data_IF_690152769981
#
_entry.id   IF_690152769981
#
_cell.length_a   1.000
_cell.length_b   1.000
_cell.length_c   1.000
_cell.angle_alpha   90.00
_cell.angle_beta   90.00
_cell.angle_gamma   90.00
#
_symmetry.space_group_name_H-M   'P 1'
#
loop_
_entity.id
_entity.type
_entity.pdbx_description
1 polymer ?
#
# COMPACT_ATOMS: atom_id res chain seq x y z
N UNK A 1 -32.26 -11.41 -9.26
CA UNK A 1 -33.27 -10.33 -9.27
C UNK A 1 -32.77 -10.84 -11.12
N UNK A 2 -33.68 -11.23 -12.18
CA UNK A 2 -33.64 -10.87 -13.45
C UNK A 2 -33.12 -9.42 -14.29
N UNK A 3 -33.16 -8.18 -13.15
CA UNK A 3 -32.58 -7.16 -13.64
C UNK A 3 -31.18 -6.87 -14.00
N UNK A 4 -30.52 -7.69 -13.35
CA UNK A 4 -28.86 -8.01 -12.84
C UNK A 4 -28.62 -8.49 -14.03
N UNK A 5 -29.53 -9.82 -14.26
CA UNK A 5 -28.65 -10.99 -15.49
C UNK A 5 -27.38 -10.42 -16.50
N UNK A 6 -27.52 -9.04 -17.04
CA UNK A 6 -26.39 -8.43 -17.41
C UNK A 6 -25.61 -7.48 -16.75
N UNK A 7 -25.79 -7.18 -15.91
CA UNK A 7 -24.89 -6.11 -14.80
C UNK A 7 -24.81 -6.98 -13.40
N UNK A 8 -23.81 -7.65 -13.61
CA UNK A 8 -23.52 -8.35 -11.94
C UNK A 8 -22.85 -7.46 -11.17
N UNK A 9 -23.75 -6.63 -10.37
CA UNK A 9 -23.00 -5.66 -9.11
C UNK A 9 -22.93 -6.63 -7.93
N UNK A 10 -22.06 -6.87 -7.48
CA UNK A 10 -21.75 -7.16 -5.87
C UNK A 10 -20.89 -6.09 -5.12
N UNK A 11 -21.63 -6.06 -4.36
CA UNK A 11 -21.61 -4.97 -3.15
C UNK A 11 -20.68 -5.51 -1.79
N UNK A 12 -19.90 -5.41 -1.46
CA UNK A 12 -19.31 -5.91 0.27
C UNK A 12 -19.37 -4.44 1.18
N UNK A 13 -19.72 -5.15 2.20
CA UNK A 13 -19.77 -4.14 3.48
C UNK A 13 -18.94 -5.00 4.42
N UNK A 14 -18.10 -4.14 5.61
CA UNK A 14 -17.61 -4.37 6.47
C UNK A 14 -17.76 -3.55 7.78
N UNK A 15 -17.86 -4.10 8.48
CA UNK A 15 -18.03 -3.11 10.11
C UNK A 15 -17.35 -3.69 10.62
N UNK A 16 -17.19 -2.82 11.66
CA UNK A 16 -15.57 -3.23 12.89
C UNK A 16 -16.22 -2.49 13.68
N UNK A 17 -15.58 -2.39 15.06
CA UNK A 17 -16.09 -1.83 16.50
C UNK A 17 -14.30 -1.79 16.95
N UNK A 18 -13.98 -0.06 17.00
CA UNK A 18 -13.08 -0.17 17.92
C UNK A 18 -13.40 0.79 18.97
N UNK A 19 -12.19 0.80 19.88
CA UNK A 19 -12.46 1.94 21.22
C UNK A 19 -12.02 2.89 20.64
N UNK A 20 -12.19 4.33 21.16
CA UNK A 20 -12.02 5.90 20.63
C UNK A 20 -10.62 6.11 20.79
N UNK A 21 -9.78 5.53 22.02
CA UNK A 21 -8.61 5.55 22.76
C UNK A 21 -7.61 4.12 21.85
N UNK A 22 -8.15 3.68 20.83
CA UNK A 22 -7.53 3.02 20.30
C UNK A 22 -7.74 3.04 18.57
N UNK A 23 -8.24 4.03 18.18
CA UNK A 23 -8.17 4.63 16.56
C UNK A 23 -6.84 4.64 16.21
N UNK A 24 -6.40 3.84 14.82
CA UNK A 24 -5.09 4.34 14.41
C UNK A 24 -5.31 4.94 13.29
N UNK A 25 -4.49 6.14 12.95
CA UNK A 25 -4.32 7.28 11.95
C UNK A 25 -3.35 6.68 10.93
N UNK A 26 -3.86 7.09 9.75
CA UNK A 26 -2.61 6.75 8.56
C UNK A 26 -2.06 8.41 8.48
N UNK A 27 -1.11 8.81 9.74
CA UNK A 27 -0.95 9.99 9.61
C UNK A 27 0.78 10.50 10.56
N UNK A 28 1.63 10.14 9.43
CA UNK A 28 2.93 10.42 10.41
C UNK A 28 3.16 11.87 10.48
N UNK A 29 3.98 11.78 11.52
CA UNK A 29 4.72 13.55 11.66
C UNK A 29 6.09 12.97 12.18
N UNK A 30 6.81 12.26 12.20
CA UNK A 30 8.00 11.86 13.01
C UNK A 30 8.70 12.07 11.40
N UNK A 31 9.90 13.29 11.62
CA UNK A 31 10.87 13.67 10.22
C UNK A 31 11.81 11.97 10.57
N UNK A 32 12.28 11.42 9.71
CA UNK A 32 13.40 10.40 9.52
C UNK A 32 12.79 9.45 10.67
N UNK A 33 11.62 9.37 10.10
CA UNK A 33 10.84 8.13 10.61
C UNK A 33 10.27 7.13 9.06
N UNK A 34 10.96 5.64 9.71
CA UNK A 34 10.90 4.53 8.40
C UNK A 34 10.04 4.41 7.99
N UNK A 35 9.83 4.51 6.46
CA UNK A 35 8.67 3.77 5.68
C UNK A 35 9.30 2.53 5.80
N UNK A 36 7.95 1.36 6.14
CA UNK A 36 8.12 -0.30 5.99
C UNK A 36 7.08 -0.30 5.35
N UNK A 37 7.55 -1.48 4.59
CA UNK A 37 6.31 -2.53 3.53
C UNK A 37 6.31 -3.68 4.53
N UNK A 38 4.93 -3.77 4.59
CA UNK A 38 4.56 -5.26 5.30
C UNK A 38 3.51 -6.16 4.58
N UNK A 39 3.74 -7.41 4.46
CA UNK A 39 2.77 -8.33 3.33
C UNK A 39 3.29 -8.71 2.45
N UNK A 40 2.61 -9.07 1.09
CA UNK A 40 2.98 -9.64 0.63
C UNK A 40 3.40 -9.28 -0.50
N UNK A 41 4.86 -10.45 -1.78
CA UNK A 41 5.41 -9.13 -2.43
C UNK A 41 4.39 -8.77 -3.61
N UNK A 42 5.25 -7.42 -4.08
CA UNK A 42 4.28 -6.98 -5.26
C UNK A 42 4.56 -7.80 -7.00
N UNK A 43 3.51 -7.99 -7.22
CA UNK A 43 3.72 -8.55 -8.76
C UNK A 43 2.77 -7.24 -9.89
N UNK A 44 2.63 -8.12 -10.71
CA UNK A 44 1.72 -7.58 -11.76
C UNK A 44 0.03 -7.80 -12.10
N UNK A 45 -0.18 -7.23 -10.88
CA UNK A 45 -1.45 -7.43 -10.36
C UNK A 45 -2.78 -6.30 -10.65
N UNK A 46 -3.64 -5.71 -10.74
CA UNK A 46 -4.33 -4.66 -10.80
C UNK A 46 -3.86 -3.12 -11.67
N UNK A 47 -2.73 -3.39 -12.08
CA UNK A 47 -1.87 -3.41 -13.07
C UNK A 47 -3.90 -1.68 -14.49
N UNK A 48 -4.07 -0.84 -14.09
CA UNK A 48 -4.82 0.00 -14.57
C UNK A 48 -6.20 -0.63 -14.47
N UNK A 49 -6.49 -1.37 -13.02
CA UNK A 49 -7.56 -1.81 -12.80
C UNK A 49 -8.75 -0.69 -12.56
N UNK A 50 -8.42 0.28 -11.59
CA UNK A 50 -9.28 1.44 -11.49
C UNK A 50 -10.07 2.00 -13.18
N UNK A 51 -8.90 1.72 -13.86
CA UNK A 51 -9.35 2.46 -15.26
C UNK A 51 -10.38 1.47 -16.08
N UNK A 52 -9.79 0.10 -16.01
CA UNK A 52 -11.20 -1.11 -16.28
C UNK A 52 -12.23 -0.92 -15.81
N UNK A 53 -12.32 -0.60 -14.12
CA UNK A 53 -13.77 -0.72 -13.64
C UNK A 53 -14.82 0.13 -14.24
N UNK A 54 -14.68 1.53 -15.18
CA UNK A 54 -15.04 2.28 -15.51
C UNK A 54 -15.37 1.85 -17.58
N UNK A 55 -14.84 0.89 -17.96
CA UNK A 55 -14.21 1.20 -19.34
C UNK A 55 -15.19 -0.31 -20.08
N UNK A 56 -16.20 0.10 -21.37
CA UNK A 56 -16.76 -0.94 -22.40
C UNK A 56 -15.99 -2.42 -21.77
N UNK A 57 -16.20 -3.17 -21.96
CA UNK A 57 -15.35 -4.42 -21.97
C UNK A 57 -16.03 -4.89 -23.53
N UNK A 58 -15.01 -5.25 -24.41
CA UNK A 58 -15.60 -5.80 -25.71
C UNK A 58 -14.89 -7.48 -25.57
N UNK A 59 -15.56 -8.72 -26.24
CA UNK A 59 -15.11 -10.00 -26.41
C UNK A 59 -13.58 -10.37 -26.58
N UNK A 60 -12.73 -8.97 -27.55
CA UNK A 60 -11.59 -9.49 -27.92
C UNK A 60 -10.45 -9.16 -27.16
N UNK A 61 -10.96 -8.76 -25.65
CA UNK A 61 -10.01 -8.08 -24.76
C UNK A 61 -9.53 -9.11 -23.71
N UNK A 62 -10.04 -10.15 -23.59
CA UNK A 62 -9.42 -11.24 -22.60
C UNK A 62 -8.28 -11.11 -22.07
N UNK A 63 -7.16 -11.34 -23.13
CA UNK A 63 -6.18 -11.63 -22.85
C UNK A 63 -5.03 -10.55 -22.58
N UNK A 64 -5.58 -9.28 -22.94
CA UNK A 64 -5.09 -8.39 -22.18
C UNK A 64 -4.86 -7.58 -21.29
N UNK A 65 -5.90 -8.16 -20.37
CA UNK A 65 -6.61 -7.48 -19.64
C UNK A 65 -6.34 -8.32 -18.39
N UNK A 66 -5.85 -10.19 -18.34
CA UNK A 66 -5.47 -10.24 -16.65
C UNK A 66 -4.77 -9.36 -16.10
N UNK A 67 -3.70 -8.80 -16.74
CA UNK A 67 -2.89 -8.02 -15.61
C UNK A 67 -3.50 -7.16 -14.99
N UNK A 68 -4.91 -6.45 -15.27
CA UNK A 68 -5.52 -5.74 -14.40
C UNK A 68 -6.38 -6.53 -13.04
N UNK A 69 -6.53 -8.01 -12.93
CA UNK A 69 -6.67 -8.77 -12.19
C UNK A 69 -6.61 -8.83 -10.90
N UNK A 70 -7.18 -8.66 -10.03
CA UNK A 70 -6.22 -8.63 -8.54
C UNK A 70 -6.74 -10.13 -7.49
N UNK A 71 -5.41 -10.68 -7.59
CA UNK A 71 -5.49 -11.99 -6.84
C UNK A 71 -5.47 -11.71 -5.07
N UNK A 72 -6.37 -12.67 -4.44
CA UNK A 72 -6.33 -12.62 -2.77
C UNK A 72 -5.93 -13.40 -2.75
N UNK A 73 -4.79 -14.34 -1.07
CA UNK A 73 -4.79 -14.58 -0.47
C UNK A 73 -5.69 -14.60 0.96
N UNK A 74 -6.69 -15.30 1.00
CA UNK A 74 -7.19 -15.11 2.14
C UNK A 74 -6.60 -15.62 3.43
N UNK A 75 -5.35 -16.65 3.09
CA UNK A 75 -4.32 -17.23 4.65
C UNK A 75 -3.54 -16.13 4.91
N UNK A 76 -2.70 -15.43 3.72
CA UNK A 76 -1.84 -14.61 3.59
C UNK A 76 -2.46 -12.93 4.25
N UNK A 77 -3.64 -13.07 4.11
CA UNK A 77 -4.75 -11.88 4.76
C UNK A 77 -4.86 -12.00 5.97
N UNK A 78 -5.60 -13.65 6.96
CA UNK A 78 -5.47 -13.32 8.15
C UNK A 78 -3.89 -13.23 8.89
N UNK A 79 -2.85 -13.81 8.26
CA UNK A 79 -1.97 -13.63 8.61
C UNK A 79 -1.35 -11.90 8.90
N UNK A 80 -1.53 -11.26 7.90
CA UNK A 80 -1.35 -9.95 7.82
C UNK A 80 -1.91 -9.10 8.83
N UNK A 81 -3.37 -9.44 8.91
CA UNK A 81 -4.52 -8.46 9.78
C UNK A 81 -3.91 -9.13 11.14
N UNK A 82 -3.47 -10.24 11.60
CA UNK A 82 -3.13 -10.28 13.07
C UNK A 82 -1.61 -9.70 13.25
N UNK A 83 -0.47 -9.78 12.73
CA UNK A 83 -0.01 -9.45 12.48
C UNK A 83 0.25 -7.76 12.80
N UNK A 84 -0.22 -7.20 12.21
CA UNK A 84 -0.66 -5.62 12.01
C UNK A 84 -1.62 -5.19 13.61
N UNK A 85 -2.51 -6.10 13.95
CA UNK A 85 -3.21 -5.59 15.07
C UNK A 85 -1.83 -5.91 16.57
N UNK A 86 -1.36 -6.78 16.36
CA UNK A 86 -0.14 -6.99 17.61
C UNK A 86 0.91 -5.62 17.38
N UNK A 87 1.17 -4.91 16.06
CA UNK A 87 1.93 -4.00 16.19
C UNK A 87 1.29 -2.85 16.25
N UNK A 88 -0.15 -2.56 16.33
CA UNK A 88 -0.87 -1.56 16.59
C UNK A 88 -0.89 -1.81 18.19
N UNK A 89 -1.05 -2.75 18.70
CA UNK A 89 -1.20 -2.97 20.20
C UNK A 89 0.14 -2.91 21.02
N UNK A 90 1.28 -2.89 20.21
CA UNK A 90 2.35 -2.85 20.90
C UNK A 90 3.17 -1.61 21.06
N UNK A 91 2.42 -0.31 20.37
CA UNK A 91 2.89 0.58 20.38
C UNK A 91 3.81 1.33 19.53
N UNK A 92 4.55 0.18 18.70
CA UNK A 92 6.07 0.23 18.00
C UNK A 92 5.33 0.94 16.47
N UNK A 93 3.97 1.35 16.13
CA UNK A 93 3.65 2.13 14.88
C UNK A 93 3.27 3.30 14.95
N UNK A 94 3.85 3.78 14.47
CA UNK A 94 3.43 5.45 14.59
C UNK A 94 1.76 5.93 13.52
N UNK A 95 2.32 5.29 12.31
CA UNK A 95 1.14 5.18 11.74
C UNK A 95 0.92 4.20 10.68
N UNK A 96 -0.52 3.47 9.80
CA UNK A 96 -0.44 2.64 8.73
C UNK A 96 -1.38 3.25 8.20
N UNK A 97 -0.83 2.15 6.59
CA UNK A 97 -2.25 2.54 5.85
C UNK A 97 -2.18 1.56 4.14
N UNK A 98 -3.20 0.97 4.24
CA UNK A 98 -3.61 -0.28 3.04
C UNK A 98 -2.86 0.28 1.75
N UNK A 99 -2.11 -0.73 1.08
CA UNK A 99 -2.07 -0.55 -0.56
C UNK A 99 -3.24 -0.86 -0.83
N UNK A 100 -4.71 -0.45 -1.18
CA UNK A 100 -5.49 -0.37 -2.21
C UNK A 100 -5.26 -0.51 -3.41
N UNK A 101 -6.19 0.81 -4.24
CA UNK A 101 -5.87 1.34 -5.50
C UNK A 101 -4.70 2.17 -5.56
N UNK A 102 -4.01 1.71 -7.04
CA UNK A 102 -2.66 3.00 -6.83
C UNK A 102 -1.47 2.08 -5.90
N UNK A 103 -1.69 0.97 -5.04
CA UNK A 103 -0.90 0.30 -4.64
C UNK A 103 -0.22 1.45 -3.51
N UNK A 104 0.91 1.11 -4.11
CA UNK A 104 2.30 2.40 -3.30
C UNK A 104 2.11 4.04 -3.32
N UNK A 105 1.85 4.14 -4.19
CA UNK A 105 1.46 5.40 -4.80
C UNK A 105 0.39 5.82 -3.88
N UNK A 106 -0.60 5.61 -4.02
CA UNK A 106 -2.03 6.28 -3.42
C UNK A 106 -1.72 6.02 -2.05
N UNK A 107 -1.36 5.10 -1.16
CA UNK A 107 -0.78 5.01 0.23
C UNK A 107 0.35 6.01 0.56
N UNK A 108 1.16 6.08 0.03
CA UNK A 108 1.92 7.04 0.52
C UNK A 108 2.04 8.21 -0.11
N UNK A 109 0.99 8.81 -0.84
CA UNK A 109 0.40 10.01 -0.87
C UNK A 109 -0.20 10.74 -0.30
N UNK A 110 -1.39 9.69 0.26
CA UNK A 110 -2.16 9.70 1.36
C UNK A 110 -1.67 10.29 2.42
N UNK A 111 -0.51 9.06 3.22
CA UNK A 111 0.30 9.08 4.26
C UNK A 111 1.02 10.78 4.37
N UNK A 112 1.83 10.73 3.00
CA UNK A 112 2.13 12.40 3.23
C UNK A 112 1.18 13.71 3.56
N UNK A 113 0.36 13.61 2.34
CA UNK A 113 -1.29 14.38 3.00
C UNK A 113 -1.18 15.01 4.06
N UNK A 114 -1.20 13.55 4.99
CA UNK A 114 -2.26 13.86 6.10
C UNK A 114 -1.28 14.10 7.06
N UNK A 115 -0.24 13.41 6.74
CA UNK A 115 0.87 13.99 7.67
C UNK A 115 1.32 15.51 7.70
N UNK A 116 0.83 15.97 6.71
CA UNK A 116 1.70 17.19 5.89
C UNK A 116 3.39 17.29 6.13
N UNK A 117 3.45 15.78 5.74
CA UNK A 117 5.20 15.98 5.70
C UNK A 117 5.35 15.55 4.03
N UNK A 118 6.91 15.20 3.89
CA UNK A 118 6.98 14.56 2.48
C UNK A 118 7.55 12.99 2.37
N UNK A 119 7.96 12.43 1.72
CA UNK A 119 8.29 10.78 1.72
C UNK A 119 8.99 10.61 0.31
N UNK A 120 9.98 9.99 1.08
CA UNK A 120 11.49 9.16 0.35
C UNK A 120 11.45 7.61 0.21
N UNK A 121 11.08 7.52 -0.73
CA UNK A 121 10.76 5.77 -1.33
C UNK A 121 11.87 5.24 -2.69
N UNK A 122 12.47 3.97 -2.12
CA UNK A 122 13.23 3.50 -2.62
C UNK A 122 12.22 2.31 -3.49
N UNK A 123 12.22 2.01 -4.33
CA UNK A 123 11.74 1.18 -5.56
C UNK A 123 12.11 0.22 -5.42
N UNK A 124 13.29 0.16 -5.66
CA UNK A 124 14.48 -1.05 -5.60
C UNK A 124 14.62 -1.83 -4.27
N UNK A 125 14.11 -1.30 -3.02
CA UNK A 125 14.05 -2.10 -1.72
C UNK A 125 12.48 -2.46 -1.88
N UNK A 126 11.88 -2.77 -2.25
CA UNK A 126 10.21 -3.10 -2.42
C UNK A 126 10.80 -4.82 -3.18
N UNK A 127 9.79 -5.68 -2.11
CA UNK A 127 9.81 -7.01 -2.05
C UNK A 127 8.97 -7.33 -3.48
N UNK A 128 9.65 -7.95 -4.49
CA UNK A 128 8.71 -8.13 -6.13
C UNK A 128 9.07 -9.27 -5.80
N UNK A 129 7.36 -10.09 -6.48
CA UNK A 129 7.42 -11.97 -6.92
C UNK A 129 8.39 -11.59 -8.58
N UNK A 130 7.92 -10.84 -9.14
CA UNK A 130 8.61 -11.11 -10.52
C UNK A 130 9.05 -9.75 -11.24
N UNK A 131 10.25 -9.63 -12.09
CA UNK A 131 10.95 -8.32 -12.17
C UNK A 131 9.84 -7.66 -12.61
N UNK A 132 9.31 -5.98 -12.18
CA UNK A 132 9.17 -4.84 -12.88
C UNK A 132 9.68 -3.57 -12.67
N UNK A 133 8.71 -2.97 -13.88
CA UNK A 133 9.56 -1.61 -13.97
C UNK A 133 9.39 -0.86 -13.15
N UNK A 134 9.34 0.40 -12.73
CA UNK A 134 9.28 1.40 -12.16
C UNK A 134 7.80 1.95 -11.65
N UNK A 135 7.47 1.84 -13.16
CA UNK A 135 6.03 2.18 -13.10
C UNK A 135 4.66 1.00 -13.08
N UNK A 136 5.41 -0.43 -13.01
CA UNK A 136 4.49 -1.74 -12.73
C UNK A 136 4.46 -1.54 -11.29
N UNK A 137 5.97 -0.97 -10.44
CA UNK A 137 5.89 -0.91 -9.28
C UNK A 137 4.82 -0.40 -8.66
N UNK A 138 4.61 1.43 -9.02
CA UNK A 138 4.26 2.17 -8.95
C UNK A 138 2.83 1.92 -8.50
N UNK A 139 1.95 1.48 -10.07
CA UNK A 139 0.40 1.22 -10.26
C UNK A 139 -0.10 -0.05 -9.58
N UNK A 140 0.75 -0.99 -9.13
CA UNK A 140 0.89 -2.68 -8.94
C UNK A 140 -0.44 -2.50 -7.78
N UNK A 141 -1.70 -3.25 -7.67
CA UNK A 141 -2.80 -3.21 -6.69
C UNK A 141 -2.65 -4.47 -6.05
N UNK A 142 -1.56 -5.16 -5.94
CA UNK A 142 -1.45 -6.68 -5.42
C UNK A 142 -1.57 -6.28 -3.70
N UNK A 143 -2.67 -7.59 -3.38
CA UNK A 143 -3.52 -7.49 -2.12
C UNK A 143 -2.57 -7.91 -0.98
N UNK A 144 -3.03 -8.13 0.03
CA UNK A 144 -2.33 -8.43 1.78
C UNK A 144 -0.75 -7.08 1.35
N UNK A 145 -1.00 -6.34 1.11
CA UNK A 145 0.16 -5.23 1.83
C UNK A 145 -0.39 -4.27 2.51
N UNK A 146 0.54 -4.34 3.17
CA UNK A 146 0.48 -2.39 4.20
C UNK A 146 1.69 -1.69 4.44
N UNK A 147 1.55 -0.54 4.32
CA UNK A 147 2.65 0.69 4.88
C UNK A 147 2.86 1.11 5.70
N UNK A 148 3.64 1.15 6.51
CA UNK A 148 3.76 1.64 7.90
C UNK A 148 5.16 2.61 8.07
N UNK A 149 4.47 3.04 8.96
CA UNK A 149 5.97 4.13 9.21
C UNK A 149 6.14 4.11 10.96
N UNK A 150 7.72 3.98 11.35
CA UNK A 150 7.94 3.52 12.45
C UNK A 150 9.03 4.22 13.19
N UNK A 151 9.29 4.49 14.08
CA UNK A 151 10.75 5.33 14.76
C UNK A 151 11.95 3.99 14.60
N UNK A 152 13.15 5.19 14.33
CA UNK A 152 14.03 3.62 13.74
C UNK A 152 14.53 3.00 14.77
N UNK A 153 14.19 3.55 16.02
CA UNK A 153 14.72 2.57 17.01
C UNK A 153 13.96 1.38 17.30
N UNK A 154 13.16 1.34 16.73
CA UNK A 154 11.82 0.59 16.93
C UNK A 154 11.89 -0.71 15.55
N UNK A 155 12.73 -0.50 14.58
CA UNK A 155 13.02 -1.60 13.69
C UNK A 155 13.22 -3.00 14.18
N UNK A 156 13.86 -3.42 14.65
CA UNK A 156 14.42 -4.92 15.16
C UNK A 156 13.24 -5.49 16.42
N UNK A 157 12.31 -4.23 16.45
CA UNK A 157 11.14 -5.22 17.42
C UNK A 157 9.72 -5.20 16.29
N UNK A 158 9.44 -4.59 15.43
CA UNK A 158 8.77 -4.91 14.10
C UNK A 158 9.33 -5.73 13.98
N UNK A 159 10.21 -5.99 13.06
CA UNK A 159 10.93 -6.82 12.60
C UNK A 159 10.65 -8.39 13.06
N UNK A 160 10.96 -8.93 14.33
CA UNK A 160 10.82 -9.83 15.25
C UNK A 160 9.29 -10.32 14.95
N UNK A 161 8.33 -9.14 15.50
CA UNK A 161 7.32 -9.57 15.37
C UNK A 161 6.70 -10.04 14.53
N UNK A 162 6.93 -9.43 13.22
CA UNK A 162 5.92 -10.09 11.95
C UNK A 162 7.13 -11.44 11.31
N UNK A 163 8.18 -11.30 11.78
CA UNK A 163 9.09 -12.68 11.63
C UNK A 163 7.83 -13.97 12.31
N UNK A 164 7.19 -13.66 13.49
CA UNK A 164 6.81 -14.43 13.90
C UNK A 164 5.31 -15.13 13.23
N UNK A 165 5.03 -13.95 12.82
CA UNK A 165 3.57 -14.44 11.68
C UNK A 165 4.07 -14.33 10.47
N UNK A 166 5.74 -14.61 10.17
CA UNK A 166 5.92 -15.14 8.31
C UNK A 166 5.37 -14.36 7.59
N UNK A 167 5.40 -12.90 7.93
CA UNK A 167 5.20 -11.83 7.31
C UNK A 167 6.41 -11.13 6.51
N UNK A 168 6.79 -10.66 5.11
CA UNK A 168 7.64 -10.16 4.45
C UNK A 168 7.88 -8.54 5.04
N UNK A 169 8.98 -8.09 5.53
CA UNK A 169 8.89 -6.69 5.72
C UNK A 169 10.42 -6.33 5.30
N UNK A 170 9.68 -4.98 4.79
CA UNK A 170 11.05 -4.38 4.64
C UNK A 170 11.69 -2.78 4.41
N UNK A 171 12.27 -2.35 4.90
CA UNK A 171 13.07 -0.58 4.94
C UNK A 171 12.67 0.11 4.04
N UNK A 172 11.86 0.96 3.30
CA UNK A 172 11.45 0.97 1.90
C UNK A 172 11.83 2.59 1.94
N UNK A 173 12.49 3.39 3.05
CA UNK A 173 12.27 4.89 2.50
C UNK A 173 12.25 5.22 4.01
N UNK A 174 11.93 7.06 4.24
CA UNK A 174 11.74 7.60 5.37
C UNK A 174 10.89 8.59 4.90
N UNK A 175 10.63 9.17 6.28
CA UNK A 175 9.46 10.35 6.55
C UNK A 175 10.47 12.18 5.93
N UNK A 176 10.38 12.39 5.45
CA UNK A 176 10.90 14.23 5.27
C UNK A 176 9.66 15.34 5.59
N UNK A 177 10.32 16.10 5.73
CA UNK A 177 10.24 17.15 6.17
C UNK A 177 9.60 18.12 4.48
N UNK A 178 10.14 17.83 3.45
CA UNK A 178 10.07 18.29 2.04
C UNK A 178 9.07 19.10 1.17
N UNK A 179 7.81 18.30 2.06
CA UNK A 179 6.41 17.76 1.34
C UNK A 179 6.68 17.90 -0.11
N UNK A 180 6.89 16.64 -0.54
CA UNK A 180 7.27 16.31 -1.73
C UNK A 180 6.93 14.49 -1.60
N UNK A 181 6.44 13.93 -2.57
CA UNK A 181 6.46 12.60 -2.16
C UNK A 181 7.85 12.40 -3.78
N UNK A 182 8.89 11.85 -3.27
CA UNK A 182 9.97 11.32 -3.64
C UNK A 182 10.26 9.72 -4.12
N UNK A 183 10.26 8.97 -5.50
CA UNK A 183 10.19 7.69 -5.26
C UNK A 183 11.27 7.66 -6.08
N UNK A 184 12.58 7.16 -5.83
CA UNK A 184 14.01 6.49 -6.47
C UNK A 184 14.39 5.30 -6.93
N UNK A 185 14.77 4.92 -8.26
CA UNK A 185 15.03 3.82 -8.64
C UNK A 185 16.28 3.68 -9.12
N UNK A 186 17.67 2.79 -9.45
CA UNK A 186 18.65 2.71 -10.22
C UNK A 186 19.33 3.98 -9.29
N UNK A 187 18.95 4.50 -8.10
CA UNK A 187 19.78 5.96 -7.77
C UNK A 187 19.60 7.26 -8.29
N UNK A 188 18.36 7.01 -8.99
CA UNK A 188 17.36 8.16 -9.67
C UNK A 188 16.34 8.76 -9.41
N UNK A 189 15.61 9.87 -9.27
CA UNK A 189 14.59 10.21 -8.83
C UNK A 189 13.71 9.42 -9.77
N UNK A 190 12.82 8.96 -10.18
CA UNK A 190 11.56 8.62 -11.20
C UNK A 190 10.72 9.05 -10.89
N UNK A 191 10.08 9.57 -10.05
CA UNK A 191 9.14 10.59 -9.17
C UNK A 191 9.68 11.68 -8.25
N UNK A 192 9.22 13.39 -8.51
CA UNK A 192 9.78 13.56 -7.33
C UNK A 192 8.90 15.34 -7.61
N UNK A 193 7.28 14.95 -6.97
CA UNK A 193 6.39 16.07 -7.17
C UNK A 193 5.82 16.61 -5.32
N UNK A 194 5.54 18.09 -5.84
CA UNK A 194 4.98 18.65 -4.04
C UNK A 194 3.43 17.83 -4.17
N UNK A 195 3.25 17.36 -2.69
CA UNK A 195 2.05 16.61 -2.20
C UNK A 195 0.81 17.45 -2.91
N UNK A 196 0.78 18.45 -2.66
CA UNK A 196 -0.55 19.33 -2.62
C UNK A 196 -1.09 19.25 -4.13
N UNK A 197 0.10 19.19 -5.34
CA UNK A 197 -0.16 19.10 -6.47
C UNK A 197 -0.98 17.96 -6.99
N UNK A 198 -0.89 16.80 -6.26
CA UNK A 198 -1.26 14.66 -6.00
C UNK A 198 -2.78 15.47 -5.57
N UNK A 199 -3.04 15.91 -4.40
CA UNK A 199 -3.83 15.88 -3.65
C UNK A 199 -5.16 16.58 -3.86
N UNK A 200 -4.40 17.95 -4.03
CA UNK A 200 -5.41 19.35 -4.45
C UNK A 200 -5.68 19.39 -5.76
N UNK A 201 -6.90 19.47 -6.34
CA UNK A 201 -7.34 20.02 -7.34
C UNK A 201 -7.88 21.15 -7.34
#
# INVERSE_FOLDING_TARGET
DSSYDYNNLVNAMAIGHVKNDRIFYSKPKTIGGLIVYIGSKTGKDGIHGASMASDVFSEDDEDEKRPSVQVGDPFMEKLLMEGCLELMSSGLIESMQDMGAAGITSSSVEMASKGEVGVLINLDKIPLREPLSPYEILLSESQERMLAVIEPENNEKVKSILKRWQIDYEVIGEITNTKRVVFSSNNKNVVDLPVNIIVDD
#
